data_IF_630816512624
#
_entry.id   IF_630816512624
#
_cell.length_a   1.000
_cell.length_b   1.000
_cell.length_c   1.000
_cell.angle_alpha   90.00
_cell.angle_beta   90.00
_cell.angle_gamma   90.00
#
_symmetry.space_group_name_H-M   'P 1'
#
loop_
_entity.id
_entity.type
_entity.pdbx_description
1 polymer ?
#
# COMPACT_ATOMS: atom_id res chain seq x y z
N UNK A 1 31.30 -37.35 -13.61
CA UNK A 1 30.46 -38.07 -12.22
C UNK A 1 29.32 -39.04 -13.04
N UNK A 2 29.12 -40.43 -12.41
CA UNK A 2 28.29 -41.04 -12.48
C UNK A 2 27.28 -41.11 -12.01
N UNK A 3 26.12 -40.79 -12.96
CA UNK A 3 24.28 -40.27 -12.37
C UNK A 3 23.70 -41.62 -11.85
N UNK A 4 24.70 -42.11 -10.66
CA UNK A 4 23.93 -43.05 -9.85
C UNK A 4 22.37 -43.00 -8.92
N UNK A 5 21.64 -43.23 -9.20
CA UNK A 5 20.28 -42.74 -8.34
C UNK A 5 20.86 -43.27 -7.00
N UNK A 6 21.09 -42.36 -6.13
CA UNK A 6 20.85 -42.77 -4.79
C UNK A 6 19.83 -42.30 -3.89
N UNK A 7 19.47 -43.48 -3.21
CA UNK A 7 18.32 -43.38 -2.02
C UNK A 7 18.08 -42.01 -1.01
N UNK A 8 17.31 -41.37 -1.42
CA UNK A 8 16.83 -40.10 -0.73
C UNK A 8 15.81 -40.58 0.79
N UNK A 9 16.20 -39.81 1.58
CA UNK A 9 14.58 -39.79 2.49
C UNK A 9 14.08 -38.32 2.64
N UNK A 10 12.97 -38.30 2.44
CA UNK A 10 12.39 -36.57 2.55
C UNK A 10 12.54 -36.36 3.88
N UNK A 11 13.20 -35.28 4.22
CA UNK A 11 13.55 -35.43 5.72
C UNK A 11 11.89 -33.68 5.59
N UNK A 12 11.26 -34.18 7.48
CA UNK A 12 9.87 -33.45 7.38
C UNK A 12 10.84 -31.95 7.56
N UNK A 13 9.80 -30.60 7.46
CA UNK A 13 10.02 -29.39 7.52
C UNK A 13 9.46 -28.66 8.91
N UNK A 14 10.05 -28.04 9.69
CA UNK A 14 9.87 -27.59 10.66
C UNK A 14 10.16 -26.08 10.83
N UNK A 15 9.06 -25.29 10.98
CA UNK A 15 9.61 -23.80 11.15
C UNK A 15 9.74 -23.27 12.36
N UNK A 16 10.48 -22.12 12.47
CA UNK A 16 10.68 -21.69 13.54
C UNK A 16 9.71 -20.48 14.12
N UNK A 17 9.88 -19.76 14.95
CA UNK A 17 8.71 -18.30 15.18
C UNK A 17 8.56 -17.10 14.59
N UNK A 18 9.89 -17.44 13.69
CA UNK A 18 10.16 -16.37 12.39
C UNK A 18 9.91 -17.00 11.18
N UNK A 19 9.31 -18.25 11.60
CA UNK A 19 8.91 -18.88 9.57
C UNK A 19 10.20 -19.26 8.92
N UNK A 20 11.34 -19.54 9.73
CA UNK A 20 12.76 -20.07 9.65
C UNK A 20 12.62 -21.81 8.97
N UNK A 21 12.98 -22.32 8.19
CA UNK A 21 12.84 -23.47 7.89
C UNK A 21 13.82 -24.27 8.97
N UNK A 22 13.63 -25.89 9.08
CA UNK A 22 14.46 -26.50 9.63
C UNK A 22 14.12 -27.66 9.75
N UNK A 23 15.12 -29.14 9.37
CA UNK A 23 14.77 -30.41 9.24
C UNK A 23 15.93 -31.41 9.88
N UNK A 24 15.22 -32.32 10.60
CA UNK A 24 15.63 -32.62 11.63
C UNK A 24 16.37 -34.88 11.37
N UNK A 25 17.25 -34.91 11.08
CA UNK A 25 18.20 -36.38 10.80
C UNK A 25 18.24 -37.24 11.76
N UNK A 26 17.52 -38.57 11.51
CA UNK A 26 18.26 -39.46 12.15
C UNK A 26 19.70 -40.64 11.54
N UNK A 27 20.30 -41.21 12.42
CA UNK A 27 21.53 -41.78 11.58
C UNK A 27 20.30 -43.03 11.15
N UNK A 28 21.22 -43.77 10.04
CA UNK A 28 20.70 -45.06 9.28
C UNK A 28 21.12 -46.48 10.31
N UNK A 29 19.82 -46.86 10.28
CA UNK A 29 19.94 -48.40 10.86
C UNK A 29 21.32 -49.35 9.71
N UNK A 30 22.26 -49.62 10.71
CA UNK A 30 22.98 -50.66 9.98
C UNK A 30 24.20 -49.62 9.22
N UNK A 31 24.01 -48.24 9.43
CA UNK A 31 25.45 -47.49 8.38
C UNK A 31 24.73 -47.44 6.72
N UNK A 32 23.18 -47.94 6.46
CA UNK A 32 23.06 -47.60 5.22
C UNK A 32 22.80 -46.12 4.55
N UNK A 33 23.88 -45.61 3.64
CA UNK A 33 24.26 -44.57 2.43
C UNK A 33 22.98 -43.96 2.62
N UNK A 34 22.16 -43.17 2.99
CA UNK A 34 20.93 -42.85 2.64
C UNK A 34 20.68 -41.47 2.80
N UNK A 35 20.60 -40.15 2.08
CA UNK A 35 20.93 -39.00 2.21
C UNK A 35 19.37 -38.05 2.82
N UNK A 36 19.19 -37.58 3.37
CA UNK A 36 17.79 -36.40 3.77
C UNK A 36 17.96 -35.47 2.68
N UNK A 37 16.57 -35.55 2.51
CA UNK A 37 16.18 -34.65 1.32
C UNK A 37 15.29 -33.33 2.16
N UNK A 38 16.09 -32.13 2.44
CA UNK A 38 15.74 -30.77 2.30
C UNK A 38 14.91 -30.29 1.43
N UNK A 39 13.33 -30.39 1.19
CA UNK A 39 12.74 -29.23 0.09
C UNK A 39 12.51 -28.22 0.83
N UNK A 40 13.17 -27.50 0.46
CA UNK A 40 13.05 -25.82 0.33
C UNK A 40 11.49 -25.39 0.06
N UNK A 41 10.65 -24.72 1.31
CA UNK A 41 9.40 -24.23 1.24
C UNK A 41 9.30 -22.68 0.08
N UNK A 42 8.55 -22.70 -0.69
CA UNK A 42 8.73 -21.55 -1.45
C UNK A 42 9.04 -20.33 -0.93
N UNK A 43 9.60 -19.63 -1.29
CA UNK A 43 9.39 -17.74 -1.07
C UNK A 43 8.26 -17.49 -1.21
N UNK A 44 7.86 -16.09 -0.57
CA UNK A 44 7.02 -15.37 -1.13
C UNK A 44 7.37 -14.56 -2.30
N UNK A 45 6.35 -13.83 -2.60
CA UNK A 45 6.68 -13.41 -4.03
C UNK A 45 6.90 -11.85 -3.94
N UNK A 46 7.17 -11.60 -2.93
CA UNK A 46 7.60 -10.18 -2.47
C UNK A 46 6.91 -9.73 -1.39
N UNK A 47 7.47 -8.31 -0.61
CA UNK A 47 6.83 -7.95 0.43
C UNK A 47 5.40 -6.86 -0.53
N UNK A 48 4.04 -6.48 -0.12
CA UNK A 48 3.51 -5.68 -0.82
C UNK A 48 2.65 -5.32 0.49
N UNK A 49 2.78 -3.78 0.65
CA UNK A 49 2.44 -2.81 1.33
C UNK A 49 0.87 -1.86 0.72
N UNK A 50 -0.25 -2.37 1.45
CA UNK A 50 -1.34 -1.37 1.29
C UNK A 50 -1.80 -0.11 1.72
N UNK A 51 -1.92 0.76 1.67
CA UNK A 51 -1.66 2.48 2.09
C UNK A 51 -3.06 2.73 1.76
N UNK A 52 -3.99 2.94 2.43
CA UNK A 52 -5.45 2.98 2.73
C UNK A 52 -5.84 4.75 2.53
N UNK A 53 -7.08 5.22 1.82
CA UNK A 53 -7.33 6.69 1.29
C UNK A 53 -7.45 7.41 2.74
N UNK A 54 -7.81 8.50 2.49
CA UNK A 54 -8.31 9.56 3.36
C UNK A 54 -9.78 9.60 4.19
N UNK A 55 -10.20 9.33 5.15
CA UNK A 55 -11.06 9.15 6.27
C UNK A 55 -11.74 7.55 5.95
N UNK A 56 -10.52 6.70 5.83
CA UNK A 56 -10.91 5.50 5.80
C UNK A 56 -10.03 4.72 6.86
N UNK A 57 -10.40 3.60 7.64
CA UNK A 57 -9.75 3.27 8.36
C UNK A 57 -9.04 1.74 8.08
N UNK A 58 -9.19 1.49 6.27
CA UNK A 58 -8.40 0.21 6.20
C UNK A 58 -9.33 -1.00 5.98
N UNK A 59 -10.48 -1.02 6.13
CA UNK A 59 -11.42 -1.48 5.69
C UNK A 59 -11.86 -2.03 4.91
N UNK A 60 -11.00 -1.88 3.61
CA UNK A 60 -11.16 -3.01 2.39
C UNK A 60 -9.80 -3.69 2.50
N UNK A 61 -8.75 -3.21 3.40
CA UNK A 61 -7.76 -4.05 3.34
C UNK A 61 -7.83 -5.72 3.56
N UNK A 62 -8.73 -6.13 4.16
CA UNK A 62 -9.26 -7.65 4.53
C UNK A 62 -9.73 -8.08 3.14
N UNK A 63 -10.81 -7.53 2.20
CA UNK A 63 -10.92 -7.60 1.02
C UNK A 63 -9.45 -7.60 -0.14
N UNK A 64 -8.99 -6.94 0.36
CA UNK A 64 -7.86 -6.58 -0.95
C UNK A 64 -6.86 -7.43 -0.67
N UNK A 65 -6.14 -7.85 0.82
CA UNK A 65 -5.70 -9.17 0.67
C UNK A 65 -6.01 -10.95 0.28
N UNK A 66 -7.05 -10.40 1.03
CA UNK A 66 -7.91 -11.65 0.53
C UNK A 66 -7.85 -12.25 -0.90
N UNK A 67 -8.01 -10.98 -1.84
CA UNK A 67 -8.23 -11.16 -3.78
C UNK A 67 -6.80 -11.46 -4.14
N UNK A 68 -5.28 -10.80 -3.57
CA UNK A 68 -4.79 -10.53 -3.46
C UNK A 68 -3.88 -12.13 -3.48
N UNK A 69 -4.24 -12.25 -2.18
CA UNK A 69 -3.73 -14.05 -2.43
C UNK A 69 -3.92 -14.76 -3.26
N UNK A 70 -5.79 -15.12 -3.49
CA UNK A 70 -6.24 -15.47 -4.23
C UNK A 70 -5.71 -15.35 -5.89
N UNK A 71 -5.21 -14.32 -6.26
CA UNK A 71 -4.85 -13.69 -7.55
C UNK A 71 -3.12 -14.67 -7.37
N UNK A 72 -2.45 -14.07 -6.79
CA UNK A 72 -1.20 -15.04 -6.52
C UNK A 72 -1.22 -16.47 -6.99
N UNK A 73 -2.06 -16.87 -5.71
CA UNK A 73 -1.70 -18.20 -6.00
C UNK A 73 -2.55 -19.00 -7.11
N UNK A 74 -2.85 -18.93 -7.67
CA UNK A 74 -3.67 -18.93 -9.19
C UNK A 74 -2.38 -18.73 -10.06
N UNK A 75 -1.94 -17.19 -10.11
CA UNK A 75 -1.07 -16.76 -11.47
C UNK A 75 0.44 -17.43 -10.82
N UNK A 76 1.30 -18.22 -9.24
CA UNK A 76 1.66 -18.96 -9.32
C UNK A 76 1.78 -20.35 -8.95
N UNK A 77 0.58 -21.03 -9.32
CA UNK A 77 0.34 -22.45 -9.52
C UNK A 77 0.75 -23.56 -7.91
N UNK A 78 -0.06 -22.19 -6.65
CA UNK A 78 0.12 -22.56 -5.48
C UNK A 78 -1.29 -23.44 -4.76
N UNK A 79 -2.25 -23.02 -5.94
CA UNK A 79 -3.95 -23.25 -5.17
C UNK A 79 -3.84 -24.70 -5.22
N UNK A 80 -4.08 -25.02 -3.92
CA UNK A 80 -4.88 -26.21 -3.10
C UNK A 80 -3.30 -26.94 -3.08
N UNK A 81 -2.16 -26.19 -3.03
CA UNK A 81 -0.70 -26.73 -2.14
C UNK A 81 -0.79 -26.73 -1.09
N UNK A 82 -0.12 -27.22 -0.46
CA UNK A 82 0.41 -27.24 1.12
C UNK A 82 0.83 -25.46 1.44
N UNK A 83 2.18 -24.83 0.39
CA UNK A 83 2.09 -23.41 0.07
C UNK A 83 1.34 -22.41 0.00
N UNK A 84 -0.01 -22.87 -0.42
CA UNK A 84 -0.93 -21.82 -0.41
C UNK A 84 -0.80 -20.40 0.24
N UNK A 85 -0.75 -19.97 -0.06
CA UNK A 85 -0.72 -17.75 0.42
C UNK A 85 -1.77 -17.82 1.38
N UNK A 86 -2.34 -17.45 2.32
CA UNK A 86 -2.99 -17.24 2.97
C UNK A 86 -2.92 -15.91 3.47
N UNK A 87 -4.27 -14.85 3.71
CA UNK A 87 -4.47 -13.62 3.99
C UNK A 87 -4.32 -13.26 5.18
N UNK A 88 -3.36 -12.98 5.98
CA UNK A 88 -3.14 -12.69 7.58
C UNK A 88 -4.15 -12.31 8.29
N UNK A 89 -5.04 -12.64 9.26
CA UNK A 89 -5.94 -12.23 10.30
C UNK A 89 -5.95 -11.17 11.35
N UNK A 90 -6.48 -9.79 11.75
CA UNK A 90 -6.46 -8.68 12.33
C UNK A 90 -7.59 -9.43 13.44
N UNK A 91 -7.56 -9.33 15.11
CA UNK A 91 -8.20 -9.18 16.05
C UNK A 91 -9.43 -8.07 15.14
N UNK A 92 -9.43 -6.81 14.51
CA UNK A 92 -9.95 -5.89 14.60
C UNK A 92 -10.84 -6.18 12.81
N UNK A 93 -10.49 -7.40 12.02
CA UNK A 93 -11.16 -7.56 10.91
C UNK A 93 -12.62 -7.55 10.47
N UNK A 94 -13.23 -8.78 11.66
CA UNK A 94 -14.83 -8.60 11.90
C UNK A 94 -15.36 -7.23 12.36
N UNK A 95 -15.02 -6.49 13.08
CA UNK A 95 -14.93 -5.41 13.74
C UNK A 95 -15.11 -3.94 12.73
N UNK A 96 -13.83 -4.04 12.02
CA UNK A 96 -13.90 -2.90 11.62
C UNK A 96 -15.21 -2.26 9.92
N UNK A 97 -15.70 -3.50 9.72
CA UNK A 97 -17.14 -3.27 9.56
C UNK A 97 -18.30 -2.25 10.30
N UNK A 98 -17.69 -2.38 11.74
CA UNK A 98 -18.90 -1.94 12.35
C UNK A 98 -18.41 -1.00 13.19
N UNK A 99 -17.22 -1.12 14.26
CA UNK A 99 -16.31 -0.11 14.49
C UNK A 99 -15.35 0.15 13.89
N UNK A 100 -14.55 1.48 13.17
CA UNK A 100 -13.72 1.68 12.11
C UNK A 100 -12.55 1.79 12.75
N UNK A 101 -12.73 2.10 14.27
CA UNK A 101 -11.20 2.58 14.89
C UNK A 101 -10.59 1.46 15.98
N UNK A 102 -10.58 0.43 15.89
CA UNK A 102 -10.12 -0.60 16.61
C UNK A 102 -9.07 -1.02 16.39
N UNK A 103 -8.44 -1.52 17.65
CA UNK A 103 -6.92 -1.93 18.05
C UNK A 103 -6.66 -3.41 16.57
N UNK A 104 -5.37 -2.89 16.22
CA UNK A 104 -5.34 -3.79 14.99
C UNK A 104 -3.53 -4.84 15.78
N UNK A 105 -4.63 -6.19 16.32
CA UNK A 105 -3.33 -7.00 16.87
C UNK A 105 -3.69 -8.44 16.11
N UNK A 106 -2.56 -8.95 15.49
CA UNK A 106 -2.51 -10.29 15.42
C UNK A 106 -2.73 -10.88 15.73
N UNK A 107 -3.50 -12.44 16.36
CA UNK A 107 -3.34 -12.63 17.31
C UNK A 107 -2.19 -14.06 17.20
N UNK A 108 -1.69 -13.62 18.50
CA UNK A 108 -0.16 -14.64 18.79
C UNK A 108 -0.31 -16.38 18.12
N UNK A 109 -1.44 -16.51 18.47
CA UNK A 109 -2.16 -18.12 18.45
C UNK A 109 -2.12 -18.84 17.28
N UNK A 110 -1.64 -18.08 16.04
CA UNK A 110 -1.92 -19.03 14.54
C UNK A 110 -0.75 -19.15 13.85
N UNK A 111 0.34 -20.08 14.70
CA UNK A 111 1.47 -20.27 14.41
C UNK A 111 1.74 -21.10 12.82
N UNK A 112 0.37 -21.42 12.37
CA UNK A 112 0.39 -22.51 11.32
C UNK A 112 -0.55 -21.77 10.33
N UNK A 113 -0.33 -20.60 9.67
CA UNK A 113 -1.14 -19.77 9.10
C UNK A 113 0.23 -19.60 8.11
N UNK A 114 -0.05 -20.05 6.66
CA UNK A 114 0.93 -19.40 5.44
C UNK A 114 1.42 -17.83 5.37
N UNK A 115 1.89 -17.30 5.32
CA UNK A 115 2.74 -16.28 5.77
C UNK A 115 2.01 -15.14 4.84
N UNK A 116 1.16 -14.20 4.85
CA UNK A 116 0.46 -13.48 3.35
C UNK A 116 2.12 -12.60 3.47
N UNK A 117 2.25 -11.94 2.29
CA UNK A 117 3.22 -11.25 1.64
C UNK A 117 2.63 -9.75 1.62
N UNK A 118 1.68 -9.50 2.41
CA UNK A 118 0.95 -8.47 2.90
C UNK A 118 1.03 -7.18 3.94
N UNK A 119 1.40 -5.90 3.98
CA UNK A 119 1.77 -5.52 4.76
C UNK A 119 0.45 -4.05 4.78
N UNK A 120 -0.22 -4.07 5.92
CA UNK A 120 -1.38 -3.46 5.90
C UNK A 120 -0.67 -1.81 6.58
N UNK A 121 -0.67 -0.96 5.95
CA UNK A 121 -0.03 0.49 6.58
C UNK A 121 -1.29 1.39 6.97
N UNK A 122 -1.58 1.28 8.01
CA UNK A 122 -2.42 2.55 8.78
C UNK A 122 -1.59 3.44 8.59
N UNK A 123 -2.09 5.07 8.61
CA UNK A 123 -1.95 6.31 8.98
C UNK A 123 -3.34 7.02 9.15
N UNK A 124 -3.09 8.01 9.92
CA UNK A 124 -4.27 8.88 10.01
C UNK A 124 -4.12 10.47 11.27
N UNK A 125 -4.63 10.78 11.79
CA UNK A 125 -4.72 11.77 12.54
C UNK A 125 -4.88 11.36 14.21
N UNK A 126 -3.76 11.60 14.98
CA UNK A 126 -4.58 12.27 16.32
C UNK A 126 -4.14 13.36 16.91
N UNK A 127 -5.50 13.75 17.66
CA UNK A 127 -5.46 14.51 18.06
C UNK A 127 -4.67 14.73 19.95
N UNK A 128 -3.54 15.84 20.18
CA UNK A 128 -3.26 15.78 21.03
C UNK A 128 -4.16 16.44 22.02
N UNK A 129 -3.92 15.63 23.22
CA UNK A 129 -4.53 15.13 24.68
C UNK A 129 -4.91 17.37 24.77
N UNK A 130 -6.20 17.47 25.28
CA UNK A 130 -7.02 18.27 25.44
C UNK A 130 -7.29 19.58 24.39
N UNK A 131 -6.94 18.87 22.90
CA UNK A 131 -7.24 19.76 21.64
C UNK A 131 -8.30 18.39 20.66
N UNK A 132 -9.10 17.69 21.54
CA UNK A 132 -9.88 16.83 20.63
C UNK A 132 -11.13 17.47 20.23
N UNK A 133 -11.38 18.73 20.79
CA UNK A 133 -13.26 19.34 20.45
C UNK A 133 -12.62 20.48 19.84
N UNK A 134 -10.65 20.73 19.56
CA UNK A 134 -10.94 21.88 18.36
C UNK A 134 -10.93 21.63 16.70
N UNK A 135 -11.62 19.96 16.58
CA UNK A 135 -11.84 20.39 15.30
C UNK A 135 -13.29 19.22 15.54
N UNK A 136 -14.42 19.40 13.96
CA UNK A 136 -15.31 18.59 14.08
C UNK A 136 -15.37 17.41 13.25
N UNK A 137 -14.45 16.80 13.48
CA UNK A 137 -13.63 15.16 12.92
C UNK A 137 -14.45 13.97 13.95
N UNK A 138 -14.13 12.55 13.43
CA UNK A 138 -14.80 11.92 13.97
C UNK A 138 -13.17 11.47 14.78
N UNK A 139 -13.22 10.81 15.95
CA UNK A 139 -12.30 10.30 16.56
C UNK A 139 -12.88 9.67 17.54
N UNK A 140 -11.82 8.54 17.79
CA UNK A 140 -12.12 7.27 19.02
C UNK A 140 -11.16 6.90 19.05
N UNK A 141 -10.86 5.98 20.35
CA UNK A 141 -9.45 5.52 20.60
C UNK A 141 -9.53 4.01 20.42
N UNK A 142 -8.46 3.65 20.94
CA UNK A 142 -7.88 2.01 20.54
C UNK A 142 -8.81 0.64 20.50
N UNK A 143 -10.02 1.16 21.28
CA UNK A 143 -11.08 0.23 21.53
C UNK A 143 -12.36 0.84 20.50
N UNK A 144 -12.26 1.70 19.53
CA UNK A 144 -13.17 2.02 18.71
C UNK A 144 -14.07 3.07 19.59
N UNK A 145 -14.05 3.27 20.58
CA UNK A 145 -14.92 4.21 21.09
C UNK A 145 -14.64 5.47 21.05
N UNK A 146 -16.29 5.93 20.36
CA UNK A 146 -15.89 7.47 19.71
C UNK A 146 -16.03 8.57 21.12
N UNK A 147 -15.14 9.74 20.76
CA UNK A 147 -15.11 10.60 21.64
C UNK A 147 -16.37 11.30 21.74
N UNK A 148 -16.92 11.35 21.11
CA UNK A 148 -18.41 12.52 20.67
C UNK A 148 -19.44 11.98 21.28
N UNK A 149 -19.50 10.33 20.98
CA UNK A 149 -20.26 9.21 21.99
C UNK A 149 -20.22 9.76 24.11
N UNK A 150 -18.73 9.52 24.03
CA UNK A 150 -18.77 9.68 25.36
C UNK A 150 -18.90 10.86 25.64
N UNK A 151 -18.97 11.65 25.29
CA UNK A 151 -19.40 13.32 25.36
C UNK A 151 -20.97 13.06 25.58
N UNK A 152 -22.14 12.82 24.36
CA UNK A 152 -22.84 12.78 24.28
C UNK A 152 -23.42 11.79 26.31
N UNK A 153 -23.22 10.78 26.42
CA UNK A 153 -23.55 10.01 27.48
C UNK A 153 -23.18 11.26 28.87
N UNK A 154 -22.53 11.76 28.59
CA UNK A 154 -22.42 13.15 29.68
C UNK A 154 -21.07 12.83 30.99
N UNK A 155 -20.22 12.29 30.35
CA UNK A 155 -18.59 11.38 31.44
C UNK A 155 -18.25 12.73 31.29
N UNK A 156 -17.49 12.90 32.52
CA UNK A 156 -16.57 13.72 32.93
C UNK A 156 -15.39 13.95 31.59
N UNK A 157 -14.78 14.94 31.39
CA UNK A 157 -13.78 15.65 30.23
C UNK A 157 -12.52 14.84 30.84
N UNK A 158 -12.37 14.61 32.20
CA UNK A 158 -10.82 14.17 32.38
C UNK A 158 -10.78 12.60 32.14
N UNK A 159 -12.04 11.83 32.59
CA UNK A 159 -12.18 10.42 32.27
C UNK A 159 -12.19 9.74 30.81
N UNK A 160 -13.03 11.06 29.84
CA UNK A 160 -12.88 10.81 28.75
C UNK A 160 -11.34 10.89 28.39
N UNK A 161 -10.61 11.60 28.74
CA UNK A 161 -9.09 12.29 28.11
C UNK A 161 -8.17 10.98 28.48
N UNK A 162 -8.74 10.39 29.75
CA UNK A 162 -8.09 8.77 30.30
C UNK A 162 -8.28 7.54 29.14
N UNK A 163 -9.00 7.82 28.52
CA UNK A 163 -9.54 6.88 27.84
C UNK A 163 -8.85 6.64 26.26
N UNK A 164 -7.94 7.88 26.15
CA UNK A 164 -7.50 8.13 24.84
C UNK A 164 -6.12 7.31 24.28
N UNK A 165 -5.28 7.58 23.67
CA UNK A 165 -5.28 8.98 22.77
C UNK A 165 -6.48 8.22 21.53
N UNK A 166 -7.24 9.38 21.22
CA UNK A 166 -8.48 9.61 19.87
C UNK A 166 -7.27 9.68 18.84
N UNK A 167 -8.10 9.18 17.91
CA UNK A 167 -7.23 9.31 16.55
C UNK A 167 -8.42 8.84 15.54
N UNK A 168 -7.99 9.53 14.25
CA UNK A 168 -8.80 9.14 12.99
C UNK A 168 -8.18 8.34 11.72
N UNK A 169 -8.48 7.23 11.30
CA UNK A 169 -8.09 6.54 10.32
C UNK A 169 -8.04 7.75 9.32
N UNK A 170 -6.91 7.79 8.55
CA UNK A 170 -6.69 8.34 7.28
C UNK A 170 -6.59 9.99 7.35
N UNK A 171 -6.66 10.51 8.35
CA UNK A 171 -7.28 11.54 8.87
C UNK A 171 -8.33 12.30 8.53
N UNK A 172 -9.19 13.31 8.60
CA UNK A 172 -10.18 14.33 8.14
C UNK A 172 -10.43 14.44 6.62
N UNK A 173 -11.82 14.07 6.52
CA UNK A 173 -11.74 14.12 4.56
C UNK A 173 -11.78 15.67 3.94
N UNK A 174 -11.70 16.59 4.85
CA UNK A 174 -11.45 18.02 4.55
C UNK A 174 -10.00 18.34 4.06
N UNK A 175 -9.13 17.62 4.54
CA UNK A 175 -7.68 17.60 4.96
C UNK A 175 -6.88 17.21 2.99
N UNK A 176 -7.64 16.38 2.45
CA UNK A 176 -7.82 15.89 1.17
C UNK A 176 -6.45 17.22 0.09
N UNK A 177 -5.52 16.84 -0.21
CA UNK A 177 -4.95 17.72 -1.00
C UNK A 177 -4.48 16.83 -2.40
N UNK A 178 -3.95 17.51 -3.41
CA UNK A 178 -3.82 17.14 -4.93
C UNK A 178 -2.35 17.67 -5.17
N UNK A 179 -1.44 17.88 -4.44
CA UNK A 179 -0.12 18.51 -4.51
C UNK A 179 0.68 17.68 -3.49
N UNK A 180 1.79 17.24 -3.68
CA UNK A 180 2.92 16.70 -1.96
C UNK A 180 3.56 18.24 -1.23
N UNK A 181 3.24 19.07 -1.79
CA UNK A 181 3.88 20.21 -1.03
C UNK A 181 3.20 20.31 0.43
N UNK A 182 1.90 20.23 -0.24
CA UNK A 182 0.33 20.17 1.02
C UNK A 182 0.80 19.47 2.24
N UNK A 183 1.14 18.06 2.14
CA UNK A 183 1.80 17.20 3.27
C UNK A 183 2.35 17.93 4.20
N UNK A 184 3.36 19.06 4.27
CA UNK A 184 3.84 19.26 4.79
C UNK A 184 3.44 20.90 5.56
N UNK A 185 2.57 21.57 5.24
CA UNK A 185 1.52 22.27 5.56
C UNK A 185 1.16 22.20 6.81
N UNK A 186 1.44 23.69 7.81
CA UNK A 186 1.27 24.15 9.28
C UNK A 186 -0.73 24.25 9.18
N UNK A 187 -0.64 24.44 8.18
CA UNK A 187 -2.69 24.66 7.84
C UNK A 187 -3.37 23.53 7.56
N UNK A 188 -4.18 23.32 8.25
CA UNK A 188 -5.44 22.75 7.43
C UNK A 188 -6.55 23.14 6.62
N UNK A 189 -7.51 22.47 6.83
CA UNK A 189 -8.61 23.05 6.06
C UNK A 189 -9.55 23.95 6.70
N UNK A 190 -9.58 25.10 5.99
CA UNK A 190 -10.28 26.13 6.09
C UNK A 190 -11.17 26.83 6.10
N UNK A 191 -12.85 26.59 6.36
CA UNK A 191 -13.95 27.19 6.31
C UNK A 191 -14.16 28.48 6.50
N UNK A 192 -14.02 29.01 5.30
CA UNK A 192 -13.83 30.84 5.20
C UNK A 192 -15.49 31.00 5.00
N UNK A 193 -15.40 32.47 4.89
CA UNK A 193 -16.73 33.08 5.29
C UNK A 193 -17.68 32.78 3.96
N UNK A 194 -17.40 32.60 3.09
CA UNK A 194 -17.82 31.90 1.77
C UNK A 194 -18.18 31.13 1.15
N UNK A 195 -18.13 29.62 2.01
CA UNK A 195 -18.22 28.52 1.36
C UNK A 195 -19.24 27.66 1.59
N UNK A 196 -20.70 28.57 2.23
CA UNK A 196 -22.04 28.10 1.92
C UNK A 196 -22.98 27.27 1.42
N UNK A 197 -22.19 26.63 -0.19
CA UNK A 197 -22.45 25.86 -1.30
C UNK A 197 -22.17 24.61 -1.24
N UNK A 198 -21.26 23.82 -0.58
CA UNK A 198 -20.66 22.77 -0.87
C UNK A 198 -21.34 21.96 -0.10
N UNK A 199 -22.15 22.22 0.94
CA UNK A 199 -22.69 20.91 2.26
C UNK A 199 -23.97 20.50 1.35
N UNK A 200 -24.61 20.81 0.10
CA UNK A 200 -26.15 20.12 -0.18
C UNK A 200 -25.51 19.49 -1.10
N UNK A 201 -24.61 18.73 -1.34
CA UNK A 201 -24.34 17.48 -2.43
C UNK A 201 -23.66 16.31 -1.74
N UNK A 202 -23.66 16.52 0.11
CA UNK A 202 -22.83 15.30 0.72
C UNK A 202 -24.10 15.13 2.24
N UNK A 203 -25.10 14.16 2.52
CA UNK A 203 -25.76 14.08 3.13
C UNK A 203 -24.95 13.26 4.65
N UNK A 204 -23.71 13.40 4.49
CA UNK A 204 -23.16 12.22 5.40
C UNK A 204 -22.15 13.18 6.75
N UNK A 205 -22.62 12.82 7.45
CA UNK A 205 -22.02 14.05 8.85
C UNK A 205 -20.63 13.84 9.27
N UNK A 206 -20.29 13.03 8.61
CA UNK A 206 -18.30 12.89 8.26
C UNK A 206 -17.91 13.66 7.56
N UNK A 207 -18.08 14.00 6.74
CA UNK A 207 -17.88 14.64 5.45
C UNK A 207 -18.26 16.29 5.71
N UNK A 208 -18.74 17.01 6.59
CA UNK A 208 -18.90 18.08 6.98
C UNK A 208 -17.73 19.07 6.53
N UNK A 209 -17.79 20.15 5.71
CA UNK A 209 -16.45 21.21 5.44
C UNK A 209 -16.49 22.45 6.69
N UNK A 210 -15.72 21.27 7.59
CA UNK A 210 -15.81 22.10 9.18
C UNK A 210 -13.81 22.60 9.01
N UNK A 211 -13.48 23.59 9.93
CA UNK A 211 -11.85 23.40 10.00
C UNK A 211 -11.18 22.31 10.63
N UNK A 212 -9.96 21.98 10.10
CA UNK A 212 -9.22 20.75 9.86
C UNK A 212 -7.92 20.62 10.74
N UNK A 213 -7.08 20.33 11.45
CA UNK A 213 -6.19 20.30 11.85
C UNK A 213 -4.78 20.17 10.82
N UNK A 214 -4.10 20.83 11.16
CA UNK A 214 -2.56 20.86 10.03
C UNK A 214 -1.90 19.98 9.54
N UNK A 215 -1.82 19.76 8.16
CA UNK A 215 -1.19 18.46 7.71
C UNK A 215 -0.36 17.76 7.84
N UNK A 216 0.20 18.02 8.68
CA UNK A 216 1.72 17.38 8.96
C UNK A 216 1.90 16.10 9.09
N UNK A 217 0.51 15.59 9.97
CA UNK A 217 0.31 14.11 10.08
C UNK A 217 0.58 13.09 8.93
N UNK A 218 0.00 13.94 7.75
CA UNK A 218 0.55 13.15 6.34
C UNK A 218 2.41 13.10 6.24
N UNK A 219 2.78 14.12 6.26
CA UNK A 219 4.31 14.12 6.20
C UNK A 219 4.97 13.22 7.08
N UNK A 220 4.46 13.09 8.38
CA UNK A 220 4.87 11.76 9.41
C UNK A 220 4.46 10.47 9.05
N UNK A 221 3.22 10.37 8.02
CA UNK A 221 2.71 9.13 7.82
C UNK A 221 3.85 8.43 6.48
N UNK A 222 4.07 9.67 5.35
CA UNK A 222 5.35 9.02 4.68
C UNK A 222 6.15 8.88 5.09
N UNK A 223 7.19 9.65 6.37
CA UNK A 223 8.16 9.35 6.57
C UNK A 223 8.24 8.15 7.44
N UNK A 224 7.15 7.48 8.15
CA UNK A 224 6.90 6.29 8.74
C UNK A 224 7.29 5.00 7.43
N UNK A 225 6.39 5.42 6.27
CA UNK A 225 6.52 4.33 5.26
C UNK A 225 8.12 4.39 4.39
N UNK A 226 8.61 5.52 4.29
CA UNK A 226 9.90 5.26 3.58
C UNK A 226 11.00 4.70 4.72
N UNK A 227 10.89 4.96 6.18
CA UNK A 227 11.67 4.32 6.98
C UNK A 227 11.45 2.93 6.48
N UNK A 228 9.81 2.60 6.79
CA UNK A 228 9.62 1.25 6.84
C UNK A 228 10.07 0.32 5.33
N UNK A 229 10.56 1.13 4.23
CA UNK A 229 10.87 1.04 3.52
C UNK A 229 12.10 0.10 3.31
N UNK A 230 12.88 1.75 3.54
CA UNK A 230 14.52 1.69 4.32
C UNK A 230 14.48 0.59 4.64
N UNK A 231 13.91 -0.06 5.96
CA UNK A 231 14.16 -0.63 6.45
C UNK A 231 14.22 -2.29 6.31
N UNK A 232 13.12 -2.25 4.93
CA UNK A 232 13.15 -3.52 4.48
C UNK A 232 14.32 -3.93 3.86
N UNK A 233 14.62 -2.71 2.95
CA UNK A 233 15.46 -3.00 2.58
C UNK A 233 17.03 -3.06 2.52
N UNK A 234 17.58 -2.74 3.67
CA UNK A 234 18.19 -2.79 4.74
C UNK A 234 18.85 -4.27 4.74
N UNK A 235 17.46 -5.09 5.94
CA UNK A 235 17.41 -5.78 6.55
C UNK A 235 17.68 -7.02 5.46
N UNK A 236 16.68 -6.87 4.50
CA UNK A 236 16.60 -7.92 3.26
C UNK A 236 16.60 -7.44 2.32
N UNK A 237 18.14 -7.06 1.83
CA UNK A 237 18.35 -6.53 0.39
C UNK A 237 18.28 -7.58 -0.81
N UNK A 238 17.96 -8.51 -1.03
CA UNK A 238 17.37 -9.55 -2.18
C UNK A 238 15.40 -9.38 -2.47
N UNK A 239 14.94 -8.91 -1.03
CA UNK A 239 13.70 -9.06 -1.29
C UNK A 239 13.17 -7.70 -2.05
N UNK A 240 11.95 -7.88 -2.58
CA UNK A 240 11.11 -7.12 -2.94
C UNK A 240 10.07 -6.08 -2.74
N UNK A 241 9.65 -4.62 -2.51
CA UNK A 241 9.04 -4.41 -1.92
C UNK A 241 8.13 -3.33 -3.27
N UNK A 242 6.65 -3.83 -3.06
CA UNK A 242 5.38 -3.52 -3.92
C UNK A 242 4.45 -2.15 -3.03
N UNK A 243 4.56 -0.99 -3.38
CA UNK A 243 3.45 -0.33 -2.62
C UNK A 243 1.79 -0.27 -3.60
N UNK A 244 1.17 -0.50 -3.13
CA UNK A 244 -0.10 -0.30 -3.42
C UNK A 244 -0.66 0.71 -2.77
N UNK A 245 -1.50 1.41 -3.52
CA UNK A 245 -1.60 2.86 -2.74
C UNK A 245 -3.37 3.17 -3.44
N UNK A 246 -4.76 3.89 -2.34
CA UNK A 246 -5.76 4.30 -2.92
C UNK A 246 -5.95 5.70 -2.43
N UNK A 247 -6.39 7.08 -3.09
CA UNK A 247 -6.79 8.08 -2.80
C UNK A 247 -5.81 8.32 -2.57
N UNK A 248 -6.12 9.03 -1.22
CA UNK A 248 -5.43 10.24 -0.48
C UNK A 248 -4.05 9.16 -0.05
N UNK A 249 -3.78 8.18 -0.12
CA UNK A 249 -2.44 6.96 0.28
C UNK A 249 -2.09 7.13 -0.38
N UNK A 250 -2.33 7.41 -1.89
CA UNK A 250 -0.99 7.63 -3.03
C UNK A 250 -0.21 8.92 -2.64
N UNK A 251 -0.44 9.70 -2.16
CA UNK A 251 0.35 10.72 -1.96
C UNK A 251 0.86 10.94 -0.62
N UNK A 252 0.76 9.83 0.40
CA UNK A 252 1.02 9.52 1.50
C UNK A 252 2.63 8.74 0.46
N UNK A 253 2.39 7.81 -0.34
CA UNK A 253 3.00 6.77 -0.93
C UNK A 253 4.19 7.31 -1.56
N UNK A 254 3.10 8.10 -2.82
CA UNK A 254 4.21 9.02 -3.40
C UNK A 254 5.27 10.22 -2.87
N UNK A 255 4.89 10.38 -1.57
CA UNK A 255 5.85 11.42 -0.62
C UNK A 255 7.17 10.49 0.12
N UNK A 256 6.21 9.12 0.02
CA UNK A 256 7.39 7.98 0.81
C UNK A 256 8.32 7.69 0.14
N UNK A 257 7.84 7.92 -0.78
CA UNK A 257 8.95 7.34 -2.24
C UNK A 257 10.45 8.49 -2.29
N UNK A 258 9.44 9.78 -2.11
CA UNK A 258 10.15 11.00 -2.83
C UNK A 258 11.99 11.15 -1.48
N UNK A 259 11.17 10.76 -0.61
CA UNK A 259 12.12 11.26 0.74
C UNK A 259 12.59 9.61 1.53
N UNK A 260 12.05 8.73 0.68
CA UNK A 260 13.27 7.22 1.09
C UNK A 260 14.61 7.00 0.85
N UNK A 261 15.27 6.91 1.38
CA UNK A 261 16.20 6.35 1.01
C UNK A 261 16.65 5.49 -0.33
N UNK A 262 15.94 4.58 -0.14
CA UNK A 262 15.66 3.23 -1.25
C UNK A 262 14.52 3.39 -1.81
N UNK A 263 13.80 2.95 -3.12
CA UNK A 263 12.80 3.35 -4.14
C UNK A 263 12.01 1.62 -3.43
N UNK A 264 10.85 1.61 -3.64
CA UNK A 264 10.19 0.34 -4.15
C UNK A 264 10.48 -0.19 -5.13
N UNK A 265 10.32 -1.70 -5.78
CA UNK A 265 10.51 -1.98 -6.93
C UNK A 265 9.27 -1.92 -7.58
N UNK A 266 8.20 -1.25 -7.11
CA UNK A 266 6.80 -1.37 -7.77
C UNK A 266 5.98 -0.52 -7.17
N UNK A 267 5.60 1.16 -7.54
CA UNK A 267 4.44 1.71 -7.35
C UNK A 267 3.37 1.71 -8.14
N UNK A 268 2.06 1.18 -7.23
CA UNK A 268 0.45 1.92 -7.80
C UNK A 268 -0.08 2.94 -7.33
N UNK A 269 -0.53 3.39 -7.84
CA UNK A 269 -1.23 4.81 -7.64
C UNK A 269 -2.93 4.70 -7.85
N UNK A 270 -3.81 3.83 -7.45
CA UNK A 270 -5.18 4.19 -7.95
C UNK A 270 -5.98 4.91 -6.86
N UNK A 271 -6.80 5.51 -8.35
CA UNK A 271 -7.52 7.30 -8.06
C UNK A 271 -7.04 8.12 -7.67
N UNK A 272 -5.23 8.27 -7.63
CA UNK A 272 -4.97 9.30 -7.20
C UNK A 272 -5.49 10.89 -7.19
N UNK A 273 -5.55 11.61 -6.32
CA UNK A 273 -6.22 12.65 -6.36
C UNK A 273 -5.09 14.17 -7.13
N UNK A 274 -3.79 13.09 -6.70
CA UNK A 274 -2.41 14.12 -7.66
C UNK A 274 -3.25 14.88 -8.95
N UNK A 275 -2.69 16.20 -8.87
CA UNK A 275 -3.24 17.00 -9.98
C UNK A 275 -1.87 17.72 -10.42
N UNK A 276 -2.06 17.62 -12.31
CA UNK A 276 -1.15 18.42 -12.94
C UNK A 276 -1.27 19.45 -12.95
N UNK A 277 -2.40 20.18 -12.61
CA UNK A 277 -2.71 21.54 -13.12
C UNK A 277 -3.47 22.08 -12.18
N UNK A 278 -3.36 23.75 -12.00
CA UNK A 278 -4.07 24.17 -11.32
C UNK A 278 -5.31 25.06 -11.65
N UNK A 279 -6.05 24.13 -11.50
CA UNK A 279 -7.69 24.56 -11.78
C UNK A 279 -7.69 26.38 -10.79
N UNK A 280 -8.58 27.05 -11.74
CA UNK A 280 -8.43 28.46 -11.21
C UNK A 280 -9.30 28.53 -9.60
N UNK A 281 -9.35 27.49 -9.18
CA UNK A 281 -10.83 26.81 -8.18
C UNK A 281 -9.55 26.83 -7.03
N UNK A 282 -8.62 26.34 -7.46
CA UNK A 282 -7.38 25.78 -6.79
C UNK A 282 -7.25 27.16 -5.34
N UNK A 283 -6.52 28.01 -6.06
CA UNK A 283 -6.43 29.48 -5.27
C UNK A 283 -7.36 29.60 -4.74
N UNK A 284 -8.56 29.05 -4.11
CA UNK A 284 -9.45 29.61 -3.10
C UNK A 284 -9.89 28.49 -2.04
N UNK A 285 -9.27 27.18 -2.21
CA UNK A 285 -9.43 25.77 -1.78
C UNK A 285 -7.86 25.43 -0.94
N UNK A 286 -6.82 26.03 -1.71
CA UNK A 286 -5.23 25.41 -0.79
C UNK A 286 -4.82 27.10 -0.41
N UNK A 287 -3.86 27.28 0.72
CA UNK A 287 -3.18 28.57 0.97
C UNK A 287 -2.74 28.68 -0.21
N UNK A 288 -1.87 29.93 -0.56
CA UNK A 288 -1.35 30.81 -1.36
C UNK A 288 0.48 30.15 -1.73
N UNK A 289 0.75 29.86 -0.74
CA UNK A 289 2.20 29.31 -0.38
C UNK A 289 2.22 27.45 -0.88
N UNK A 290 0.69 26.94 -0.76
CA UNK A 290 0.84 25.72 -1.19
C UNK A 290 0.28 25.36 -2.90
N UNK A 291 0.47 26.91 -3.55
CA UNK A 291 0.14 26.90 -5.19
C UNK A 291 1.45 26.32 -5.48
N UNK A 292 1.94 25.05 -6.24
CA UNK A 292 3.23 24.35 -7.05
C UNK A 292 2.69 24.39 -8.18
N UNK A 293 3.55 25.65 -8.82
CA UNK A 293 3.11 25.79 -10.76
C UNK A 293 3.36 24.22 -11.21
N UNK A 294 2.28 24.11 -12.42
CA UNK A 294 2.20 22.85 -13.03
C UNK A 294 3.58 21.80 -13.59
N UNK A 295 4.73 23.30 -14.29
CA UNK A 295 5.84 22.18 -14.30
C UNK A 295 6.12 22.15 -13.09
N UNK A 296 6.30 22.24 -11.73
CA UNK A 296 6.78 21.93 -10.75
C UNK A 296 5.96 20.66 -10.15
N UNK A 297 4.57 20.82 -10.52
CA UNK A 297 3.96 19.20 -10.15
C UNK A 297 4.33 17.95 -11.02
N UNK A 298 4.28 18.14 -12.35
CA UNK A 298 5.11 17.32 -13.75
C UNK A 298 6.81 17.08 -13.16
N UNK A 299 7.38 17.64 -12.76
CA UNK A 299 8.77 17.41 -12.38
C UNK A 299 8.59 16.32 -10.56
N UNK A 300 7.55 16.87 -10.14
CA UNK A 300 7.72 15.77 -8.99
C UNK A 300 7.10 14.46 -8.98
N UNK A 301 6.34 14.61 -9.96
CA UNK A 301 5.76 13.03 -10.41
C UNK A 301 6.94 12.53 -11.41
N UNK A 302 7.30 13.20 -12.15
CA UNK A 302 8.52 12.86 -12.84
C UNK A 302 9.55 11.87 -12.31
N UNK A 303 10.22 12.69 -10.89
CA UNK A 303 11.03 12.49 -10.24
C UNK A 303 10.85 11.14 -9.75
N UNK A 304 9.86 10.87 -8.67
CA UNK A 304 9.58 9.58 -8.74
C UNK A 304 9.19 8.67 -9.63
N UNK A 305 8.48 8.47 -10.34
CA UNK A 305 8.62 7.75 -11.30
C UNK A 305 10.57 7.27 -11.71
N UNK A 306 11.36 8.26 -12.19
CA UNK A 306 13.21 8.17 -12.22
C UNK A 306 13.44 7.29 -11.51
N UNK A 307 12.66 7.27 -9.74
CA UNK A 307 13.30 6.82 -8.69
C UNK A 307 12.62 5.44 -8.46
N UNK A 308 11.54 5.24 -8.63
CA UNK A 308 11.15 3.63 -9.05
C UNK A 308 11.98 3.22 -10.35
N UNK A 309 11.85 3.99 -11.23
CA UNK A 309 12.93 3.35 -12.33
C UNK A 309 14.14 2.46 -12.19
N UNK A 310 14.96 3.45 -11.28
CA UNK A 310 15.99 3.09 -10.90
C UNK A 310 16.37 1.38 -9.98
N UNK A 311 15.05 0.14 -9.76
CA UNK A 311 14.81 -0.42 -9.26
C UNK A 311 14.61 -1.74 -10.28
N UNK A 312 14.56 -0.88 -11.90
CA UNK A 312 14.03 -1.37 -12.74
C UNK A 312 14.71 -3.35 -12.95
N UNK A 313 16.23 -3.14 -12.73
CA UNK A 313 16.94 -4.36 -13.11
C UNK A 313 17.96 -4.92 -11.72
N UNK A 314 16.95 -4.82 -10.45
CA UNK A 314 17.68 -4.90 -9.30
C UNK A 314 17.48 -6.54 -8.94
N UNK A 315 16.56 -6.95 -8.92
CA UNK A 315 16.12 -8.46 -9.08
C UNK A 315 17.24 -9.08 -9.49
N UNK A 316 17.19 -8.67 -11.00
CA UNK A 316 17.85 -9.70 -12.15
C UNK A 316 19.15 -9.35 -11.47
N UNK A 317 20.01 -8.13 -11.39
CA UNK A 317 21.34 -8.16 -10.87
C UNK A 317 21.81 -8.98 -9.71
N UNK A 318 20.88 -9.47 -9.11
CA UNK A 318 21.39 -10.69 -7.63
C UNK A 318 21.52 -11.75 -8.45
N UNK A 319 20.18 -12.29 -9.91
CA UNK A 319 20.62 -13.86 -9.97
C UNK A 319 19.31 -14.14 -9.92
N UNK A 320 18.41 -14.94 -10.75
CA UNK A 320 17.73 -15.65 -9.92
C UNK A 320 17.87 -16.98 -9.32
N UNK A 321 19.25 -17.39 -8.98
CA UNK A 321 19.86 -18.33 -8.28
C UNK A 321 18.94 -18.54 -6.88
N UNK A 322 18.27 -20.19 -6.79
CA UNK A 322 17.65 -20.09 -5.70
C UNK A 322 16.25 -19.48 -5.71
N UNK A 323 15.67 -18.69 -6.39
CA UNK A 323 14.36 -18.10 -6.61
C UNK A 323 14.00 -19.48 -6.85
N UNK A 324 12.90 -19.35 -6.25
CA UNK A 324 11.68 -20.34 -5.53
C UNK A 324 10.32 -19.67 -5.70
N UNK A 325 9.50 -19.24 -6.07
CA UNK A 325 8.44 -18.76 -5.62
C UNK A 325 6.90 -18.91 -5.91
N UNK A 326 7.13 -19.98 -6.80
CA UNK A 326 5.89 -21.13 -7.59
C UNK A 326 6.35 -21.10 -9.45
N UNK A 327 5.49 -21.43 -9.98
CA UNK A 327 5.72 -22.34 -11.19
C UNK A 327 4.61 -21.86 -12.09
N UNK A 328 4.95 -21.88 -13.29
CA UNK A 328 4.13 -21.46 -14.42
C UNK A 328 3.46 -22.70 -14.60
N UNK A 329 2.47 -22.07 -15.74
CA UNK A 329 1.65 -23.53 -16.20
C UNK A 329 2.13 -24.98 -16.66
N UNK A 330 3.30 -24.78 -17.17
CA UNK A 330 3.98 -25.65 -17.63
C UNK A 330 4.97 -26.67 -16.28
N UNK A 331 4.97 -26.21 -15.04
CA UNK A 331 5.59 -26.79 -13.93
C UNK A 331 7.09 -26.49 -13.88
N UNK A 332 7.56 -25.23 -14.69
CA UNK A 332 8.71 -24.74 -14.35
C UNK A 332 8.90 -23.56 -13.36
N UNK A 333 9.73 -23.78 -12.58
CA UNK A 333 9.99 -22.36 -11.46
C UNK A 333 9.41 -21.48 -12.48
N UNK A 334 8.90 -20.85 -11.74
CA UNK A 334 8.57 -19.01 -12.04
C UNK A 334 9.83 -18.13 -12.00
N UNK A 335 10.06 -17.29 -12.76
CA UNK A 335 10.77 -15.80 -12.85
C UNK A 335 10.30 -14.94 -13.39
N UNK A 336 10.38 -13.80 -13.55
CA UNK A 336 10.46 -12.60 -14.12
C UNK A 336 10.39 -12.65 -15.57
N UNK A 337 11.53 -13.77 -15.96
CA UNK A 337 12.40 -13.64 -17.55
C UNK A 337 11.60 -14.57 -18.36
N UNK A 338 10.57 -15.33 -17.73
CA UNK A 338 10.13 -16.67 -18.29
C UNK A 338 8.97 -16.01 -19.05
N UNK A 339 8.65 -16.52 -20.24
CA UNK A 339 7.80 -16.81 -21.44
C UNK A 339 6.52 -17.38 -21.46
N UNK A 340 5.74 -17.41 -21.01
CA UNK A 340 4.06 -17.88 -20.79
C UNK A 340 4.10 -18.92 -21.77
N UNK A 341 3.17 -19.60 -22.16
CA UNK A 341 1.88 -19.57 -23.26
C UNK A 341 0.45 -19.42 -22.85
N UNK A 342 0.40 -18.38 -24.15
CA UNK A 342 -1.44 -17.48 -23.77
C UNK A 342 -1.74 -18.79 -24.37
N UNK A 343 -3.79 -18.56 -24.13
CA UNK A 343 -4.69 -19.39 -24.72
C UNK A 343 -4.18 -20.09 -25.87
N UNK A 344 -3.60 -19.04 -26.81
CA UNK A 344 -3.81 -19.18 -28.83
C UNK A 344 -2.46 -20.36 -28.81
N UNK A 345 -1.73 -20.43 -27.98
CA UNK A 345 0.23 -21.46 -28.34
C UNK A 345 0.83 -19.81 -28.27
N UNK A 346 -0.13 -18.61 -28.82
CA UNK A 346 1.25 -17.73 -28.68
C UNK A 346 2.44 -17.32 -27.36
N UNK A 347 3.53 -16.97 -27.46
CA UNK A 347 4.33 -16.70 -26.10
C UNK A 347 4.32 -15.52 -25.69
N UNK A 348 4.01 -15.37 -24.50
CA UNK A 348 3.93 -13.73 -23.73
C UNK A 348 4.64 -14.01 -22.79
N UNK A 349 5.89 -12.76 -22.65
CA UNK A 349 6.94 -12.47 -21.77
C UNK A 349 6.01 -12.19 -20.56
N UNK A 350 6.77 -12.69 -19.24
CA UNK A 350 6.00 -12.46 -17.88
C UNK A 350 6.30 -11.13 -17.68
N UNK A 351 4.95 -10.71 -17.10
CA UNK A 351 5.35 -9.23 -16.83
C UNK A 351 6.08 -9.27 -15.60
N UNK A 352 7.13 -8.55 -15.83
CA UNK A 352 7.89 -8.05 -14.61
C UNK A 352 7.24 -6.26 -14.51
N UNK A 353 7.25 -6.73 -12.38
CA UNK A 353 7.07 -5.02 -12.50
C UNK A 353 7.80 -4.47 -11.42
N UNK A 354 8.82 -4.87 -11.76
CA UNK A 354 10.49 -3.97 -11.25
C UNK A 354 10.46 -2.65 -11.99
N UNK A 355 10.73 -1.96 -11.11
CA UNK A 355 11.17 -0.49 -11.73
C UNK A 355 9.41 0.29 -12.45
N UNK A 356 8.74 0.09 -12.37
CA UNK A 356 7.61 0.15 -13.23
C UNK A 356 6.35 1.18 -11.53
N UNK A 357 5.69 2.10 -12.28
CA UNK A 357 4.59 2.95 -11.79
C UNK A 357 4.02 2.98 -12.17
N UNK A 358 2.25 2.54 -12.15
CA UNK A 358 0.53 2.58 -12.34
C UNK A 358 0.39 3.36 -11.92
N UNK A 359 -0.72 3.95 -12.74
CA UNK A 359 -1.25 5.32 -12.71
C UNK A 359 -2.75 4.62 -12.98
N UNK A 360 -3.55 4.27 -12.35
CA UNK A 360 -5.19 3.44 -12.40
C UNK A 360 -6.42 4.60 -12.21
N UNK A 361 -7.15 4.90 -12.62
CA UNK A 361 -7.78 5.65 -13.24
C UNK A 361 -9.26 5.34 -13.33
N UNK A 362 -10.27 6.11 -12.72
CA UNK A 362 -11.53 5.66 -13.13
C UNK A 362 -12.18 7.32 -13.43
N UNK A 363 -12.73 7.21 -15.02
CA UNK A 363 -13.79 8.28 -15.43
C UNK A 363 -15.10 8.39 -14.60
N UNK A 364 -15.44 7.48 -13.84
CA UNK A 364 -16.64 7.42 -13.15
C UNK A 364 -16.11 8.35 -11.94
N UNK A 365 -15.73 8.51 -11.34
CA UNK A 365 -14.95 8.83 -10.61
C UNK A 365 -15.17 10.31 -10.00
N UNK A 366 -16.65 10.50 -9.42
CA UNK A 366 -16.67 12.13 -9.23
C UNK A 366 -16.17 12.87 -8.51
N UNK A 367 -15.93 12.19 -7.17
CA UNK A 367 -14.81 13.48 -6.12
C UNK A 367 -13.22 13.48 -6.67
N UNK A 368 -12.58 12.48 -7.46
CA UNK A 368 -11.27 12.30 -8.40
C UNK A 368 -11.95 13.68 -9.40
N UNK A 369 -13.04 13.73 -9.95
CA UNK A 369 -13.13 14.29 -11.44
C UNK A 369 -14.07 15.97 -11.11
N UNK A 370 -13.91 15.94 -9.60
CA UNK A 370 -14.74 17.09 -9.11
C UNK A 370 -13.82 18.42 -9.54
N UNK A 371 -14.28 19.45 -9.87
CA UNK A 371 -13.76 20.75 -11.06
C UNK A 371 -12.30 21.04 -9.88
N UNK A 372 -12.42 21.34 -8.53
CA UNK A 372 -11.00 21.31 -7.80
C UNK A 372 -10.12 20.55 -8.19
N UNK A 373 -10.56 19.34 -7.96
CA UNK A 373 -9.21 18.25 -8.13
C UNK A 373 -9.18 17.88 -9.66
N UNK A 374 -9.60 17.82 -10.35
CA UNK A 374 -9.23 17.23 -11.86
C UNK A 374 -8.05 16.67 -11.97
N UNK A 375 -7.87 15.08 -11.26
CA UNK A 375 -6.61 14.93 -10.76
C UNK A 375 -6.26 13.68 -11.94
N UNK A 376 -4.87 13.13 -11.77
CA UNK A 376 -4.29 12.01 -12.37
C UNK A 376 -5.32 10.23 -12.24
N UNK A 377 -6.45 10.43 -11.33
CA UNK A 377 -7.40 9.28 -10.67
C UNK A 377 -7.97 9.80 -11.12
N UNK A 378 -8.30 10.60 -11.90
CA UNK A 378 -9.70 10.48 -12.65
C UNK A 378 -9.84 10.33 -14.20
N UNK A 379 -8.69 11.09 -14.90
CA UNK A 379 -8.63 10.85 -16.29
C UNK A 379 -6.93 10.42 -16.34
N UNK A 380 -6.50 10.06 -15.87
CA UNK A 380 -4.90 9.85 -16.06
C UNK A 380 -3.98 10.90 -16.45
N UNK A 381 -3.36 10.46 -17.06
CA UNK A 381 -2.59 11.39 -18.20
C UNK A 381 -2.70 11.96 -19.16
N UNK A 382 -3.88 13.33 -19.36
CA UNK A 382 -3.84 13.05 -20.77
C UNK A 382 -3.31 13.25 -22.45
N UNK A 383 -3.81 12.95 -23.03
CA UNK A 383 -3.27 13.21 -24.84
C UNK A 383 -2.99 14.77 -24.67
N UNK A 384 -2.19 15.19 -25.88
CA UNK A 384 -2.25 16.82 -25.88
C UNK A 384 -3.40 17.08 -26.84
N UNK A 385 -3.64 18.49 -27.36
CA UNK A 385 -4.87 18.46 -28.07
C UNK A 385 -4.74 17.99 -29.62
N UNK A 386 -3.39 17.33 -29.65
CA UNK A 386 -3.51 16.59 -31.02
C UNK A 386 -2.79 15.28 -31.04
N UNK A 387 -3.93 14.83 -30.09
CA UNK A 387 -4.03 13.31 -29.67
C UNK A 387 -2.63 12.51 -29.24
N UNK A 388 -1.67 13.35 -29.19
CA UNK A 388 -0.35 13.02 -28.59
C UNK A 388 -0.11 12.59 -27.05
N UNK A 389 0.24 11.21 -27.24
CA UNK A 389 0.90 10.82 -25.61
C UNK A 389 1.16 11.93 -24.56
N UNK A 390 0.76 11.87 -23.37
CA UNK A 390 0.91 12.91 -22.59
C UNK A 390 2.99 13.41 -22.33
N UNK A 391 3.58 13.88 -22.26
CA UNK A 391 5.03 14.11 -22.11
C UNK A 391 5.61 13.09 -21.32
N UNK A 392 5.01 13.06 -20.16
CA UNK A 392 5.46 11.79 -19.24
C UNK A 392 5.45 10.38 -19.37
N UNK A 393 4.53 10.28 -20.17
CA UNK A 393 4.25 9.09 -20.68
C UNK A 393 5.76 8.69 -21.78
N UNK A 394 5.90 9.49 -22.65
CA UNK A 394 7.03 9.73 -23.61
C UNK A 394 8.36 9.52 -23.13
N UNK A 395 8.38 9.66 -21.63
CA UNK A 395 9.81 10.39 -21.25
C UNK A 395 9.99 8.86 -20.32
N UNK A 396 9.12 8.46 -19.92
CA UNK A 396 8.75 7.12 -19.16
C UNK A 396 8.46 5.63 -19.85
N UNK A 397 8.67 5.86 -20.74
CA UNK A 397 8.37 4.84 -21.64
C UNK A 397 9.25 3.36 -21.40
N UNK A 398 7.97 2.70 -20.33
CA UNK A 398 8.57 1.37 -20.21
C UNK A 398 8.55 1.08 -18.31
N UNK A 399 8.86 2.36 -17.73
CA UNK A 399 8.57 2.63 -16.33
C UNK A 399 7.40 3.28 -15.84
N UNK A 400 6.59 3.81 -16.60
CA UNK A 400 4.97 4.41 -16.29
C UNK A 400 4.15 4.04 -17.09
N UNK A 401 2.93 3.18 -16.37
CA UNK A 401 1.56 3.11 -17.41
C UNK A 401 0.58 3.65 -16.55
N UNK A 402 -0.75 3.17 -17.82
CA UNK A 402 -2.03 3.93 -17.15
C UNK A 402 -3.13 2.90 -17.44
#
# INVERSE_FOLDING_TARGET
>A
MTNKNEPIRELECQFDDNGHPSWFSFPSHKSCQIRGGCDLPPHLPGIIILVHGVNSTGEWFKNAEDNLCSGLNKRLGLSGSSFEIKPKSYDSDEKIAYEPLVERAIPLTRKEESDSPVIRFYWGYSSARGNEDKYVIPLANRKGIDYHQLKRQGIPHENILAQGPFFWGGGPFQNGTNNLHSLWSDKGFYEGPFFFKVQWLNEDKDRLLTNAPPRKYYAHAARRLANLVDRIRKKYPKDTVTIISHSQGTMVAMAAVAIAEHAPDALFVLNSPYALDHNDLNGFSLPAEECISPEGRMSTLSAIVDKVASRKNHLSSLGYEGLCVGQTAEKKNWRPDVSLAGENGTRLAERDNHGRTYIYFCPHDRVMGSRPLRSIGWQGLPNDSQGQPHPLLKKHQGDLFQ
#
